data_IF_791427149885
#
_entry.id   IF_791427149885
#
_cell.length_a   1.000
_cell.length_b   1.000
_cell.length_c   1.000
_cell.angle_alpha   90.00
_cell.angle_beta   90.00
_cell.angle_gamma   90.00
#
_symmetry.space_group_name_H-M   'P 1'
#
loop_
_entity.id
_entity.type
_entity.pdbx_description
1 polymer ?
#
# COMPACT_ATOMS: atom_id res chain seq x y z
N UNK A 1 -18.74 -82.75 -18.84
CA UNK A 1 -17.54 -82.10 -18.11
C UNK A 1 -17.75 -80.35 -18.65
N UNK A 2 -18.15 -79.19 -17.34
CA UNK A 2 -18.40 -78.13 -17.46
C UNK A 2 -17.53 -77.23 -18.34
N UNK A 3 -18.25 -75.94 -18.51
CA UNK A 3 -18.05 -74.46 -18.47
C UNK A 3 -18.75 -73.38 -19.09
N UNK A 4 -19.85 -73.04 -18.21
CA UNK A 4 -21.05 -72.20 -18.74
C UNK A 4 -20.98 -71.26 -17.61
N UNK A 5 -20.40 -70.87 -16.51
CA UNK A 5 -20.60 -69.72 -15.08
C UNK A 5 -19.55 -68.86 -15.56
N UNK A 6 -19.60 -67.67 -16.54
CA UNK A 6 -19.22 -66.42 -16.48
C UNK A 6 -19.32 -65.48 -16.92
N UNK A 7 -20.55 -65.14 -17.22
CA UNK A 7 -21.29 -63.83 -17.88
C UNK A 7 -22.53 -63.05 -16.86
N UNK A 8 -22.88 -63.86 -15.94
CA UNK A 8 -23.44 -62.75 -15.47
C UNK A 8 -22.79 -62.09 -14.13
N UNK A 9 -21.94 -61.72 -14.10
CA UNK A 9 -21.30 -60.93 -13.02
C UNK A 9 -20.91 -59.49 -13.48
N UNK A 10 -20.81 -58.73 -14.59
CA UNK A 10 -20.88 -57.61 -14.99
C UNK A 10 -21.56 -56.83 -15.22
N UNK A 11 -22.63 -57.14 -15.28
CA UNK A 11 -24.01 -56.36 -15.58
C UNK A 11 -24.97 -55.49 -14.15
N UNK A 12 -24.73 -56.21 -12.87
CA UNK A 12 -25.22 -55.57 -12.05
C UNK A 12 -24.34 -54.34 -11.48
N UNK A 13 -22.93 -54.23 -11.22
CA UNK A 13 -22.00 -53.75 -11.09
C UNK A 13 -22.10 -52.39 -11.63
N UNK A 14 -22.24 -52.29 -12.98
CA UNK A 14 -22.67 -51.49 -13.86
C UNK A 14 -23.89 -49.92 -13.37
N UNK A 15 -24.79 -51.24 -12.99
CA UNK A 15 -26.46 -50.47 -13.27
C UNK A 15 -26.61 -49.38 -11.68
N UNK A 16 -25.68 -50.37 -10.73
CA UNK A 16 -25.60 -49.75 -9.36
C UNK A 16 -24.95 -48.59 -8.81
N UNK A 17 -24.16 -48.61 -9.67
CA UNK A 17 -23.11 -47.16 -9.51
C UNK A 17 -23.42 -45.98 -10.50
N UNK A 18 -24.02 -46.62 -11.37
CA UNK A 18 -24.84 -44.96 -12.34
C UNK A 18 -26.03 -43.81 -11.29
N UNK A 19 -26.51 -45.02 -10.21
CA UNK A 19 -27.43 -44.02 -9.63
C UNK A 19 -27.04 -43.08 -8.43
N UNK A 20 -25.78 -43.43 -7.97
CA UNK A 20 -24.90 -42.83 -6.72
C UNK A 20 -24.13 -40.84 -6.95
N UNK A 21 -24.38 -40.74 -8.93
CA UNK A 21 -24.52 -39.23 -9.39
C UNK A 21 -25.34 -38.08 -9.88
N UNK A 22 -26.46 -39.08 -9.39
CA UNK A 22 -27.51 -37.44 -9.64
C UNK A 22 -27.23 -36.83 -8.39
N UNK A 23 -27.00 -35.51 -8.53
CA UNK A 23 -26.78 -34.16 -7.32
C UNK A 23 -27.61 -34.01 -6.95
N UNK A 24 -27.81 -34.04 -5.94
CA UNK A 24 -29.25 -33.76 -5.07
C UNK A 24 -29.56 -32.06 -5.80
N UNK A 25 -30.63 -32.00 -6.06
CA UNK A 25 -31.46 -31.28 -6.21
C UNK A 25 -31.27 -29.91 -5.64
N UNK A 26 -30.38 -28.56 -5.72
CA UNK A 26 -30.03 -27.78 -4.86
C UNK A 26 -31.52 -26.86 -4.59
N UNK A 27 -31.56 -26.82 -3.41
CA UNK A 27 -32.58 -26.35 -2.69
C UNK A 27 -32.66 -24.88 -2.97
N UNK A 28 -33.48 -24.40 -4.26
CA UNK A 28 -33.74 -22.92 -4.35
C UNK A 28 -34.00 -22.35 -3.04
N UNK A 29 -33.36 -21.71 -2.34
CA UNK A 29 -34.33 -21.09 -1.38
C UNK A 29 -35.06 -20.11 -1.77
N UNK A 30 -36.51 -20.12 -1.28
CA UNK A 30 -37.58 -18.85 -1.85
C UNK A 30 -37.12 -18.12 -1.75
N UNK A 31 -37.46 -17.45 -2.65
CA UNK A 31 -36.88 -15.65 -3.10
C UNK A 31 -37.64 -14.62 -2.15
N UNK A 32 -37.56 -14.02 -0.79
CA UNK A 32 -37.92 -13.82 -0.20
C UNK A 32 -38.42 -12.72 -0.69
N UNK A 33 -40.12 -12.13 -0.60
CA UNK A 33 -40.91 -10.92 -1.16
C UNK A 33 -40.78 -10.00 -0.30
N UNK A 34 -39.91 -9.23 -0.59
CA UNK A 34 -39.72 -7.49 -0.13
C UNK A 34 -40.16 -6.37 -0.59
N UNK A 35 -40.99 -5.67 0.36
CA UNK A 35 -41.55 -4.05 -0.48
C UNK A 35 -41.39 -2.94 0.01
N UNK A 36 -40.54 -2.00 -0.07
CA UNK A 36 -39.98 -0.89 0.49
C UNK A 36 -41.35 -0.22 -0.07
N UNK A 37 -42.00 0.43 0.77
CA UNK A 37 -43.11 1.90 -0.15
C UNK A 37 -42.56 2.96 0.75
N UNK A 38 -42.43 3.84 -0.16
CA UNK A 38 -41.99 5.61 0.05
C UNK A 38 -43.08 6.24 -0.14
N UNK A 39 -43.37 7.57 1.03
CA UNK A 39 -44.38 8.63 1.13
C UNK A 39 -43.23 9.92 0.10
N UNK A 40 -43.67 10.27 -0.97
CA UNK A 40 -43.10 11.33 -1.23
C UNK A 40 -43.66 12.71 -0.66
N UNK A 41 -44.42 13.04 -0.24
CA UNK A 41 -44.94 13.84 0.52
C UNK A 41 -44.28 14.33 1.92
N UNK A 42 -43.85 13.18 2.58
CA UNK A 42 -43.16 12.88 4.02
C UNK A 42 -42.07 13.34 3.60
N UNK A 43 -41.67 15.01 3.88
CA UNK A 43 -39.49 14.97 3.97
C UNK A 43 -39.18 14.72 4.70
N UNK A 44 -39.59 13.91 6.11
CA UNK A 44 -38.64 13.02 7.20
C UNK A 44 -38.33 14.19 8.04
N UNK A 45 -37.10 13.73 8.54
CA UNK A 45 -36.10 14.67 9.48
C UNK A 45 -35.48 15.48 8.73
N UNK A 46 -34.97 16.38 9.17
CA UNK A 46 -33.91 17.49 8.37
C UNK A 46 -32.37 16.35 8.37
N UNK A 47 -31.55 16.26 7.38
CA UNK A 47 -30.50 15.82 7.14
C UNK A 47 -29.33 17.03 7.60
N UNK A 48 -28.35 16.97 8.70
CA UNK A 48 -27.36 17.60 8.75
C UNK A 48 -26.62 18.00 7.59
N UNK A 49 -25.74 19.00 7.62
CA UNK A 49 -24.81 19.16 6.73
C UNK A 49 -23.28 18.15 7.21
N UNK A 50 -23.30 18.03 8.66
CA UNK A 50 -22.23 17.57 8.95
C UNK A 50 -22.26 15.83 8.59
N UNK A 51 -23.20 15.29 8.22
CA UNK A 51 -23.78 13.74 7.77
C UNK A 51 -22.49 13.35 6.98
N UNK A 52 -21.86 14.49 6.45
CA UNK A 52 -20.92 13.82 5.23
C UNK A 52 -19.91 14.67 5.61
N UNK A 53 -18.57 13.73 5.29
CA UNK A 53 -17.35 13.99 5.78
C UNK A 53 -15.91 13.46 5.26
N UNK A 54 -14.97 13.79 6.04
CA UNK A 54 -13.95 12.93 5.65
C UNK A 54 -13.11 12.39 6.49
N UNK A 55 -12.74 11.56 7.05
CA UNK A 55 -11.73 10.93 7.57
C UNK A 55 -10.20 10.94 7.19
N UNK A 56 -9.52 11.81 8.12
CA UNK A 56 -7.74 11.72 7.21
C UNK A 56 -7.08 10.72 8.33
N UNK A 57 -6.33 10.20 8.05
CA UNK A 57 -4.89 9.93 8.54
C UNK A 57 -4.08 9.78 7.75
N UNK A 58 -2.68 9.45 8.21
CA UNK A 58 -1.43 9.19 7.11
C UNK A 58 -1.24 7.66 7.02
N UNK A 59 -2.58 7.35 6.04
CA UNK A 59 -2.09 5.46 5.58
C UNK A 59 -2.34 5.81 4.32
N UNK A 60 -1.52 4.45 3.70
CA UNK A 60 -0.72 4.59 2.53
C UNK A 60 -0.60 5.74 1.63
N UNK A 61 0.07 6.78 2.56
CA UNK A 61 1.30 7.73 1.56
C UNK A 61 -0.43 8.68 1.76
N UNK A 62 -1.27 8.94 2.31
CA UNK A 62 -2.62 9.97 2.16
C UNK A 62 -1.39 11.08 2.32
N UNK A 63 -0.83 11.42 3.65
CA UNK A 63 -0.19 12.32 3.89
C UNK A 63 1.03 12.28 3.04
N UNK A 64 2.03 12.07 4.00
CA UNK A 64 3.30 11.96 2.89
C UNK A 64 3.52 11.43 1.66
N UNK A 65 3.63 11.99 0.91
CA UNK A 65 3.66 11.84 -0.81
C UNK A 65 2.14 11.53 -1.10
N UNK A 66 1.06 12.22 -0.63
CA UNK A 66 0.34 12.15 -0.95
C UNK A 66 -0.66 14.05 -0.69
N UNK A 67 -1.34 14.31 0.14
CA UNK A 67 -1.94 15.42 0.72
C UNK A 67 -1.12 16.62 0.51
N UNK A 68 0.16 15.81 1.69
CA UNK A 68 1.28 16.81 1.60
C UNK A 68 2.19 17.00 0.29
N UNK A 69 2.35 18.35 0.30
CA UNK A 69 3.30 18.68 -0.83
C UNK A 69 4.74 18.45 -1.09
N UNK A 70 4.99 18.12 -0.15
CA UNK A 70 6.77 17.74 -0.49
C UNK A 70 7.00 16.88 -1.30
N UNK A 71 7.88 16.67 -1.74
CA UNK A 71 8.32 16.34 -3.43
C UNK A 71 9.34 14.85 -2.97
N UNK A 72 10.27 15.23 -1.77
CA UNK A 72 11.20 14.65 -1.15
C UNK A 72 10.95 14.05 0.07
N UNK A 73 11.27 12.38 -0.79
CA UNK A 73 10.98 11.18 0.71
C UNK A 73 11.95 11.02 1.58
N UNK A 74 11.38 11.12 3.07
CA UNK A 74 12.70 11.04 3.78
C UNK A 74 13.83 11.72 3.86
N UNK A 75 12.97 13.34 3.39
CA UNK A 75 14.31 14.62 3.45
C UNK A 75 14.84 14.58 4.86
N UNK A 76 15.02 14.34 5.84
CA UNK A 76 15.62 14.21 7.03
C UNK A 76 16.00 12.90 7.66
N UNK A 77 16.29 12.03 6.75
CA UNK A 77 16.86 10.91 6.89
C UNK A 77 16.26 9.71 7.91
N UNK A 78 15.21 9.96 8.97
CA UNK A 78 14.45 9.60 10.00
C UNK A 78 13.83 8.61 10.05
N UNK A 79 14.03 7.37 8.62
CA UNK A 79 13.39 6.65 8.15
C UNK A 79 13.98 5.19 9.21
N UNK A 80 13.61 4.50 9.75
CA UNK A 80 14.01 3.40 10.48
C UNK A 80 13.49 2.02 10.61
N UNK A 81 13.58 1.04 11.30
CA UNK A 81 13.22 -0.29 10.92
C UNK A 81 12.20 -0.39 12.28
N UNK A 82 11.87 1.04 13.32
CA UNK A 82 10.57 1.12 13.58
C UNK A 82 9.32 1.61 12.98
N UNK A 83 9.21 1.94 12.02
CA UNK A 83 8.48 2.42 11.10
C UNK A 83 8.19 1.26 10.02
N UNK A 84 9.41 0.47 9.89
CA UNK A 84 9.27 -0.59 8.71
C UNK A 84 10.46 -1.39 8.60
N UNK A 85 10.46 -2.80 8.96
CA UNK A 85 11.61 -3.46 9.09
C UNK A 85 12.04 -3.42 7.89
N UNK A 86 11.84 -3.45 6.53
CA UNK A 86 12.95 -2.89 5.52
C UNK A 86 13.63 -0.96 5.11
N UNK A 87 13.32 -0.50 6.33
CA UNK A 87 13.36 0.61 6.23
C UNK A 87 15.47 1.02 6.28
N UNK A 88 15.66 1.78 6.08
CA UNK A 88 17.19 2.58 6.49
C UNK A 88 16.73 4.27 6.40
N UNK A 89 17.78 4.94 7.00
CA UNK A 89 18.18 6.21 6.90
C UNK A 89 18.08 6.88 5.63
N UNK A 90 18.75 5.48 4.73
CA UNK A 90 18.64 5.97 3.41
C UNK A 90 17.56 5.42 1.77
N UNK A 91 16.41 5.02 2.77
CA UNK A 91 15.26 4.88 2.14
C UNK A 91 14.82 5.74 1.44
N UNK A 92 14.42 5.73 -0.33
CA UNK A 92 14.22 6.94 -1.23
C UNK A 92 15.59 7.29 -1.65
N UNK A 93 16.78 7.38 -1.12
CA UNK A 93 17.92 8.17 -1.94
C UNK A 93 19.11 6.78 -2.06
N UNK A 94 19.70 7.32 -3.27
CA UNK A 94 20.45 6.27 -3.94
C UNK A 94 21.81 6.75 -3.72
N UNK A 95 22.54 6.86 -3.75
CA UNK A 95 24.14 7.08 -3.28
C UNK A 95 25.52 6.76 -4.77
N UNK A 96 26.07 7.54 -4.92
CA UNK A 96 27.23 7.38 -5.79
C UNK A 96 28.04 7.84 -5.64
N UNK A 97 29.17 6.92 -5.29
CA UNK A 97 30.11 7.23 -3.97
C UNK A 97 30.08 6.69 -2.68
N UNK A 98 30.79 8.04 -1.86
CA UNK A 98 30.82 7.58 0.20
C UNK A 98 29.39 8.61 0.37
N UNK A 99 28.30 7.97 1.13
CA UNK A 99 27.23 8.44 1.87
C UNK A 99 26.98 7.83 3.20
N UNK A 100 26.60 8.53 3.69
CA UNK A 100 26.28 7.55 5.42
C UNK A 100 25.17 8.94 6.09
N UNK A 101 24.23 8.48 6.46
CA UNK A 101 23.54 9.07 7.68
C UNK A 101 24.36 8.99 9.24
N UNK A 102 24.32 10.17 9.88
CA UNK A 102 25.14 10.10 11.09
C UNK A 102 23.57 10.83 12.14
N UNK A 103 24.17 10.33 13.18
CA UNK A 103 23.35 11.74 14.39
C UNK A 103 24.22 11.55 15.53
N UNK A 104 24.91 12.62 15.13
CA UNK A 104 26.17 13.38 15.97
C UNK A 104 25.79 15.13 16.17
N UNK A 105 26.83 15.81 16.93
CA UNK A 105 26.48 17.26 17.94
C UNK A 105 26.64 17.96 16.20
N UNK A 106 26.54 17.41 14.88
CA UNK A 106 26.34 18.21 13.73
C UNK A 106 25.47 18.34 13.17
N UNK A 107 24.30 17.54 13.77
CA UNK A 107 23.28 17.82 13.79
C UNK A 107 22.48 18.91 13.60
N UNK A 108 21.25 19.38 12.76
CA UNK A 108 20.98 20.80 12.30
C UNK A 108 19.85 21.18 13.69
N UNK A 109 19.40 20.30 14.82
CA UNK A 109 19.40 20.71 16.06
C UNK A 109 18.37 19.46 17.08
N UNK A 110 18.49 19.29 18.07
CA UNK A 110 18.05 18.47 18.45
C UNK A 110 16.45 17.49 18.09
N UNK A 111 15.46 18.21 17.46
CA UNK A 111 14.23 17.91 16.90
C UNK A 111 14.77 17.25 15.41
N UNK A 112 15.93 17.60 14.74
CA UNK A 112 16.53 17.24 13.61
C UNK A 112 17.45 16.28 13.67
N UNK A 113 17.59 15.01 14.01
CA UNK A 113 19.40 14.40 14.67
C UNK A 113 20.06 14.40 13.79
N UNK A 114 18.96 13.24 12.86
CA UNK A 114 19.66 12.49 11.60
C UNK A 114 20.32 13.45 10.56
N UNK A 115 21.73 13.85 9.97
CA UNK A 115 21.88 14.05 8.92
C UNK A 115 22.61 13.32 7.88
N UNK A 116 22.45 13.55 6.48
CA UNK A 116 24.17 13.28 5.44
C UNK A 116 25.03 13.40 5.73
N UNK A 117 25.92 12.72 5.93
CA UNK A 117 27.61 13.44 5.91
C UNK A 117 27.54 12.04 4.30
N UNK A 118 28.09 13.06 3.54
CA UNK A 118 28.41 13.07 1.89
C UNK A 118 30.49 13.01 1.73
N UNK A 119 30.78 12.38 0.86
CA UNK A 119 32.63 12.48 0.40
C UNK A 119 32.19 13.29 -0.43
N UNK A 120 33.61 13.75 -0.51
CA UNK A 120 34.08 14.92 -1.37
C UNK A 120 33.87 13.80 -2.78
N UNK A 121 33.12 14.59 -4.66
CA UNK A 121 32.86 13.66 -5.00
C UNK A 121 32.07 12.78 -5.14
N UNK A 122 30.76 12.57 -4.20
CA UNK A 122 30.07 12.22 -4.57
C UNK A 122 28.59 13.11 -4.75
N UNK A 123 27.94 11.77 -4.84
CA UNK A 123 26.37 12.12 -5.25
C UNK A 123 25.33 11.60 -4.49
N UNK A 124 23.88 11.93 -4.50
CA UNK A 124 22.48 11.38 -3.88
C UNK A 124 21.68 11.81 -4.57
N UNK A 125 20.71 10.98 -5.03
CA UNK A 125 19.45 11.30 -5.75
C UNK A 125 18.03 10.68 -5.13
N UNK A 126 17.56 11.58 -5.09
CA UNK A 126 16.26 11.04 -3.89
C UNK A 126 15.03 10.39 -5.05
N UNK A 127 14.57 9.43 -5.04
CA UNK A 127 13.26 9.12 -5.74
C UNK A 127 11.96 9.39 -5.47
N UNK A 128 11.90 10.43 -4.92
CA UNK A 128 10.58 10.83 -4.43
C UNK A 128 9.73 9.64 -3.77
N UNK A 129 8.19 10.02 -3.94
CA UNK A 129 7.28 8.89 -3.78
C UNK A 129 6.50 8.36 -4.68
N UNK A 130 6.67 7.47 -4.27
CA UNK A 130 5.85 6.19 -5.51
C UNK A 130 6.77 5.80 -6.46
N UNK A 131 6.29 7.00 -7.71
CA UNK A 131 7.36 6.00 -9.03
C UNK A 131 7.78 7.23 -9.41
N UNK A 132 7.89 8.58 -9.00
CA UNK A 132 9.11 9.67 -8.83
C UNK A 132 8.70 10.97 -8.51
N UNK A 133 9.49 12.02 -8.84
CA UNK A 133 9.22 12.98 -8.14
C UNK A 133 8.11 13.92 -9.92
N UNK A 134 7.24 14.22 -9.82
CA UNK A 134 6.53 14.78 -10.67
C UNK A 134 6.79 16.66 -10.86
N UNK A 135 7.72 16.33 -12.14
CA UNK A 135 8.18 17.94 -12.20
C UNK A 135 7.16 18.43 -13.65
N UNK A 136 7.00 19.95 -13.58
CA UNK A 136 5.86 20.37 -14.47
C UNK A 136 6.33 21.28 -14.80
N UNK A 137 6.47 21.59 -16.95
CA UNK A 137 7.37 22.59 -16.95
C UNK A 137 6.36 24.33 -17.41
N UNK A 138 7.44 24.84 -16.55
CA UNK A 138 7.14 26.18 -16.49
C UNK A 138 6.25 26.20 -15.37
N UNK A 139 6.15 25.12 -14.51
CA UNK A 139 5.99 25.59 -12.61
C UNK A 139 7.11 25.79 -11.81
N UNK A 140 7.23 26.40 -10.55
CA UNK A 140 8.40 27.14 -9.40
C UNK A 140 8.46 25.67 -8.99
N UNK A 141 9.43 25.82 -8.16
CA UNK A 141 9.54 24.71 -7.01
C UNK A 141 10.20 25.45 -5.96
N UNK A 142 10.07 25.11 -4.90
CA UNK A 142 10.51 25.68 -3.87
C UNK A 142 11.77 24.80 -3.08
N UNK A 143 13.17 24.93 -3.26
CA UNK A 143 14.15 23.76 -2.93
C UNK A 143 14.97 24.68 -2.08
N UNK A 144 15.48 23.64 -0.85
CA UNK A 144 15.89 24.20 0.68
C UNK A 144 16.91 22.78 0.76
N UNK A 145 17.85 23.40 1.51
CA UNK A 145 18.58 22.23 1.75
C UNK A 145 19.89 22.96 2.96
N UNK A 146 19.87 22.60 3.90
CA UNK A 146 20.89 22.67 5.17
C UNK A 146 22.73 22.14 4.85
N UNK A 147 23.28 22.73 4.82
CA UNK A 147 24.52 22.37 4.63
C UNK A 147 25.72 23.28 4.92
N UNK A 148 27.00 22.26 5.54
CA UNK A 148 28.13 22.27 5.76
C UNK A 148 29.39 21.74 5.38
N UNK A 149 30.22 22.47 4.65
CA UNK A 149 31.45 21.62 4.94
C UNK A 149 31.76 21.10 5.73
N UNK A 150 33.02 19.83 5.98
CA UNK A 150 34.23 19.80 6.82
C UNK A 150 34.89 20.64 6.67
N UNK A 151 36.04 20.63 7.84
CA UNK A 151 37.36 21.70 7.04
C UNK A 151 38.26 21.49 6.18
N UNK A 152 38.09 22.25 5.58
CA UNK A 152 38.59 22.16 3.81
C UNK A 152 39.94 21.74 4.06
N UNK A 153 40.50 21.10 3.70
CA UNK A 153 42.07 21.29 3.14
C UNK A 153 42.38 21.59 1.97
N UNK A 154 42.00 22.88 1.43
CA UNK A 154 43.31 23.65 0.33
C UNK A 154 44.05 23.77 0.20
#
# INVERSE_FOLDING_TARGET
MSRTRWRLGLSVTALLTASALLPSPAHAEAAADYTITVDPADRGPAIDDTMYGVFYEDINRAADGGLYAELVQNRSFEYSTADNASYTPLTAWTADGTARVVDDDGRLNERNRNYLSLGAGSAVTNAGYNTGIRVEKGKKYDFSLWARAGSGTT
#
